data_IF_063044932451
#
_entry.id   IF_063044932451
#
_cell.length_a   1.000
_cell.length_b   1.000
_cell.length_c   1.000
_cell.angle_alpha   90.00
_cell.angle_beta   90.00
_cell.angle_gamma   90.00
#
_symmetry.space_group_name_H-M   'P 1'
#
loop_
_entity.id
_entity.type
_entity.pdbx_description
1 polymer ?
#
# COMPACT_ATOMS: atom_id res chain seq x y z
N UNK A 1 -33.35 3.84 21.43
CA UNK A 1 -33.37 3.24 20.07
C UNK A 1 -34.82 3.87 19.38
N UNK A 2 -34.66 4.96 18.72
CA UNK A 2 -35.98 5.43 18.10
C UNK A 2 -35.88 5.02 16.35
N UNK A 3 -36.98 4.22 16.20
CA UNK A 3 -37.35 3.68 14.38
C UNK A 3 -37.87 4.72 14.27
N UNK A 4 -37.61 5.38 13.38
CA UNK A 4 -38.80 6.01 12.16
C UNK A 4 -37.95 5.41 11.08
N UNK A 5 -39.30 5.20 9.84
CA UNK A 5 -39.24 4.42 8.79
C UNK A 5 -38.31 4.92 7.84
N UNK A 6 -37.49 4.03 6.90
CA UNK A 6 -37.27 4.52 5.29
C UNK A 6 -36.14 4.46 4.93
N UNK A 7 -34.80 4.30 5.90
CA UNK A 7 -33.78 4.09 5.58
C UNK A 7 -32.97 3.40 6.75
N UNK A 8 -31.84 2.04 6.60
CA UNK A 8 -31.04 2.19 7.45
C UNK A 8 -29.90 2.90 7.53
N UNK A 9 -30.51 4.51 8.05
CA UNK A 9 -28.87 5.26 8.46
C UNK A 9 -28.58 4.89 9.54
N UNK A 10 -26.82 4.85 9.45
CA UNK A 10 -25.94 3.90 10.35
C UNK A 10 -25.61 5.48 11.27
N UNK A 11 -26.07 5.47 12.53
CA UNK A 11 -26.21 6.59 13.53
C UNK A 11 -25.21 7.57 13.35
N UNK A 12 -25.90 8.68 12.48
CA UNK A 12 -25.51 10.04 12.55
C UNK A 12 -25.70 10.67 13.93
N UNK A 13 -24.34 11.06 14.57
CA UNK A 13 -25.01 11.78 15.93
C UNK A 13 -24.82 13.44 15.67
N UNK A 14 -25.99 13.66 15.68
CA UNK A 14 -26.32 15.11 15.21
C UNK A 14 -25.34 16.01 15.98
N UNK A 15 -24.04 16.50 14.51
CA UNK A 15 -23.34 17.42 15.20
C UNK A 15 -23.83 18.97 14.26
N UNK A 16 -24.00 19.66 15.68
CA UNK A 16 -24.33 21.34 15.46
C UNK A 16 -23.63 21.75 14.35
N UNK A 17 -23.85 22.67 13.59
CA UNK A 17 -23.09 23.66 12.43
C UNK A 17 -21.50 23.18 11.72
N UNK A 18 -21.84 21.90 11.62
CA UNK A 18 -20.90 20.80 11.07
C UNK A 18 -21.79 19.99 9.21
N UNK A 19 -22.48 20.46 8.81
CA UNK A 19 -23.08 20.65 7.93
C UNK A 19 -22.43 20.55 6.97
N UNK A 20 -22.08 21.77 6.62
CA UNK A 20 -21.14 22.24 5.33
C UNK A 20 -19.78 21.16 5.23
N UNK A 21 -19.49 20.96 5.56
CA UNK A 21 -18.05 19.71 5.96
C UNK A 21 -18.95 18.10 5.83
N UNK A 22 -20.17 17.97 5.91
CA UNK A 22 -20.63 16.28 6.17
C UNK A 22 -20.90 16.76 4.13
N UNK A 23 -21.65 17.61 3.71
CA UNK A 23 -21.99 17.73 2.17
C UNK A 23 -20.40 18.13 1.33
N UNK A 24 -19.50 18.86 1.90
CA UNK A 24 -17.94 18.97 1.23
C UNK A 24 -17.53 17.48 1.15
N UNK A 25 -17.52 16.48 2.09
CA UNK A 25 -17.19 15.26 1.77
C UNK A 25 -17.96 14.20 1.11
N UNK A 26 -18.94 14.33 1.36
CA UNK A 26 -19.69 13.70 0.24
C UNK A 26 -19.83 13.88 -1.31
N UNK A 27 -19.59 15.19 -1.64
CA UNK A 27 -19.82 15.52 -3.06
C UNK A 27 -17.89 15.00 -3.29
N UNK A 28 -16.98 15.37 -2.11
CA UNK A 28 -15.85 14.80 -2.75
C UNK A 28 -16.03 13.46 -2.83
N UNK A 29 -16.25 12.47 -2.07
CA UNK A 29 -16.47 11.31 -2.21
C UNK A 29 -17.10 10.65 -3.57
N UNK A 30 -18.12 10.99 -3.40
CA UNK A 30 -18.87 11.05 -5.19
C UNK A 30 -18.18 10.93 -6.15
N UNK A 31 -17.04 12.36 -6.25
CA UNK A 31 -16.20 12.98 -7.09
C UNK A 31 -14.74 11.86 -7.82
N UNK A 32 -14.36 11.80 -6.37
CA UNK A 32 -13.12 11.23 -5.90
C UNK A 32 -13.68 9.62 -6.92
N UNK A 33 -14.32 8.87 -5.78
CA UNK A 33 -15.27 7.74 -6.04
C UNK A 33 -15.10 7.50 -8.04
N UNK A 34 -15.40 8.21 -8.63
CA UNK A 34 -15.33 7.98 -9.97
C UNK A 34 -13.88 7.78 -10.55
N UNK A 35 -13.05 8.45 -10.24
CA UNK A 35 -11.84 8.64 -10.98
C UNK A 35 -10.76 7.78 -9.97
N UNK A 36 -10.85 7.58 -8.85
CA UNK A 36 -9.89 7.04 -8.14
C UNK A 36 -9.55 5.08 -8.60
N UNK A 37 -10.70 4.05 -9.19
CA UNK A 37 -10.48 3.18 -9.27
C UNK A 37 -9.42 2.72 -10.52
N UNK A 38 -9.35 3.85 -11.29
CA UNK A 38 -8.59 4.15 -12.62
C UNK A 38 -7.08 4.36 -12.39
N UNK A 39 -7.32 5.25 -11.48
CA UNK A 39 -5.69 6.08 -11.36
C UNK A 39 -5.03 5.29 -10.08
N UNK A 40 -5.87 4.32 -9.94
CA UNK A 40 -5.37 3.00 -8.79
C UNK A 40 -5.02 2.30 -9.46
N UNK A 41 -5.31 1.40 -10.38
CA UNK A 41 -4.83 0.56 -11.37
C UNK A 41 -4.23 0.88 -12.26
N UNK A 42 -3.81 1.89 -12.53
CA UNK A 42 -2.75 2.86 -13.47
C UNK A 42 -1.22 2.70 -12.54
N UNK A 43 -1.57 3.10 -10.88
CA UNK A 43 -0.01 3.09 -10.22
C UNK A 43 0.20 1.79 -9.74
N UNK A 44 -0.84 1.07 -9.54
CA UNK A 44 -0.44 -0.33 -9.50
C UNK A 44 -0.03 -1.77 -10.62
N UNK A 45 -0.24 -1.06 -11.77
CA UNK A 45 0.05 -1.67 -13.11
C UNK A 45 1.67 -1.37 -12.96
N UNK A 46 1.96 -0.36 -12.96
CA UNK A 46 3.25 0.58 -13.40
C UNK A 46 4.37 0.36 -11.92
N UNK A 47 4.00 0.44 -10.83
CA UNK A 47 4.61 0.47 -9.84
C UNK A 47 4.98 -1.41 -9.27
N UNK A 48 4.06 -1.79 -10.08
CA UNK A 48 4.72 -3.74 -10.07
C UNK A 48 5.84 -3.77 -11.25
N UNK A 49 5.53 -2.98 -12.24
CA UNK A 49 6.22 -3.03 -13.45
C UNK A 49 8.32 -2.50 -13.08
N UNK A 50 7.88 -1.56 -11.91
CA UNK A 50 9.02 -0.51 -12.00
C UNK A 50 9.57 -1.77 -10.93
N UNK A 51 8.85 -2.01 -9.32
CA UNK A 51 9.22 -2.77 -8.83
C UNK A 51 9.99 -4.08 -9.37
N UNK A 52 9.15 -5.26 -10.20
CA UNK A 52 10.31 -6.15 -10.47
C UNK A 52 11.62 -6.31 -11.74
N UNK A 53 11.33 -4.84 -12.18
CA UNK A 53 12.76 -4.16 -13.10
C UNK A 53 13.71 -4.04 -12.22
N UNK A 54 13.38 -3.54 -10.97
CA UNK A 54 14.70 -3.57 -9.66
C UNK A 54 15.06 -5.11 -8.77
N UNK A 55 13.74 -5.37 -9.13
CA UNK A 55 14.35 -7.32 -8.46
C UNK A 55 15.06 -7.62 -9.44
N UNK A 56 15.03 -7.84 -10.88
CA UNK A 56 15.27 -8.52 -12.29
C UNK A 56 17.29 -7.66 -11.67
N UNK A 57 17.36 -6.37 -11.94
CA UNK A 57 18.39 -5.74 -11.78
C UNK A 57 19.11 -5.74 -10.69
N UNK A 58 18.79 -6.06 -9.73
CA UNK A 58 19.66 -6.32 -8.22
C UNK A 58 19.57 -7.73 -8.22
N UNK A 59 18.77 -8.87 -8.63
CA UNK A 59 19.30 -10.40 -8.09
C UNK A 59 20.20 -10.50 -9.64
N UNK A 60 20.80 -9.68 -10.39
CA UNK A 60 22.03 -9.98 -11.32
C UNK A 60 23.52 -10.81 -10.23
N UNK A 61 23.63 -11.87 -10.37
CA UNK A 61 24.95 -12.51 -9.59
C UNK A 61 26.12 -11.37 -9.51
N UNK A 62 26.31 -10.51 -10.34
CA UNK A 62 27.57 -9.45 -10.60
C UNK A 62 27.62 -8.51 -9.13
N UNK A 63 26.34 -8.17 -8.88
CA UNK A 63 25.98 -6.93 -7.34
C UNK A 63 25.42 -7.57 -6.40
N UNK A 64 25.68 -8.85 -6.02
CA UNK A 64 25.12 -9.41 -4.73
C UNK A 64 26.15 -8.65 -3.50
N UNK A 65 25.56 -7.52 -3.28
CA UNK A 65 25.57 -7.09 -1.33
C UNK A 65 24.88 -7.23 -0.73
N UNK A 66 25.10 -7.33 1.23
CA UNK A 66 23.95 -6.93 1.75
C UNK A 66 22.83 -6.05 1.96
N UNK A 67 23.56 -5.07 1.09
CA UNK A 67 22.77 -3.65 0.87
C UNK A 67 21.87 -3.90 -0.18
N UNK A 68 22.30 -4.88 -1.46
CA UNK A 68 21.45 -4.78 -2.69
C UNK A 68 20.47 -5.74 -2.23
N UNK A 69 20.42 -7.24 -1.74
CA UNK A 69 19.84 -7.95 -0.87
C UNK A 69 19.11 -7.20 -0.56
N UNK A 70 19.37 -6.06 0.74
CA UNK A 70 18.24 -5.34 1.70
C UNK A 70 16.91 -4.80 0.44
N UNK A 71 17.45 -4.35 -0.53
CA UNK A 71 17.43 -3.29 -1.64
C UNK A 71 16.27 -4.44 -2.29
N UNK A 72 16.25 -5.61 -2.84
CA UNK A 72 16.15 -6.55 -3.27
C UNK A 72 14.28 -7.13 -2.22
N UNK A 73 14.46 -7.14 -1.02
CA UNK A 73 13.29 -7.45 -0.41
C UNK A 73 12.33 -6.54 -0.45
N UNK A 74 12.90 -4.97 -0.49
CA UNK A 74 11.74 -4.36 -0.27
C UNK A 74 11.34 -4.33 -1.38
N UNK A 75 11.70 -4.36 -2.97
CA UNK A 75 11.32 -4.05 -4.14
C UNK A 75 10.12 -5.56 -4.18
N UNK A 76 10.44 -6.64 -3.41
CA UNK A 76 9.48 -7.85 -3.14
C UNK A 76 8.60 -7.33 -3.02
N UNK A 77 8.44 -6.83 -1.34
CA UNK A 77 7.45 -6.50 -0.74
C UNK A 77 6.99 -5.55 -1.14
N UNK A 78 7.10 -4.60 -2.10
CA UNK A 78 6.09 -3.74 -3.09
C UNK A 78 5.46 -4.77 -3.79
N UNK A 79 6.08 -5.55 -4.51
CA UNK A 79 5.21 -6.00 -5.65
C UNK A 79 4.50 -6.96 -5.34
N UNK A 80 4.26 -7.51 -4.31
CA UNK A 80 3.30 -8.30 -3.41
C UNK A 80 2.08 -7.29 -2.84
N UNK A 81 2.30 -6.10 -2.19
CA UNK A 81 1.69 -5.35 -1.78
C UNK A 81 0.45 -4.57 -3.08
N UNK A 82 1.91 -4.48 -4.13
CA UNK A 82 0.47 -3.72 -5.35
C UNK A 82 -0.03 -4.78 -6.49
N UNK A 83 0.34 -6.43 -6.23
CA UNK A 83 -0.44 -7.36 -6.71
C UNK A 83 -1.50 -7.82 -6.00
N UNK A 84 -1.58 -7.39 -4.53
CA UNK A 84 -2.98 -7.55 -3.88
C UNK A 84 -4.17 -6.88 -4.12
N UNK A 85 -3.25 -5.50 -4.17
CA UNK A 85 -4.12 -4.26 -4.14
C UNK A 85 -4.62 -4.72 -5.78
N UNK A 86 -4.34 -4.74 -6.89
CA UNK A 86 -4.50 -4.68 -8.15
C UNK A 86 -6.31 -5.96 -8.10
N UNK A 87 -5.97 -6.85 -7.18
CA UNK A 87 -6.87 -7.99 -7.23
C UNK A 87 -8.22 -7.49 -6.70
N UNK A 88 -7.82 -6.27 -5.41
CA UNK A 88 -8.67 -6.19 -5.12
C UNK A 88 -9.38 -4.16 -5.63
N UNK A 89 -8.89 -3.91 -6.62
CA UNK A 89 -9.24 -3.03 -7.25
C UNK A 89 -9.88 -3.20 -8.52
N UNK A 90 -9.22 -4.25 -9.19
CA UNK A 90 -10.24 -5.02 -10.31
C UNK A 90 -11.74 -5.80 -9.37
N UNK A 91 -11.63 -6.52 -8.45
CA UNK A 91 -12.87 -7.17 -7.90
C UNK A 91 -13.80 -6.27 -7.34
N UNK A 92 -13.59 -5.32 -6.38
CA UNK A 92 -14.36 -4.67 -5.43
C UNK A 92 -14.81 -3.12 -6.27
N UNK A 93 -13.60 -2.58 -7.29
CA UNK A 93 -13.63 -0.95 -7.55
C UNK A 93 -14.34 -1.08 -8.68
N UNK A 94 -14.33 -2.17 -9.79
CA UNK A 94 -14.70 -2.21 -10.70
C UNK A 94 -15.41 -3.12 -11.52
N UNK A 95 -15.68 -4.41 -10.87
CA UNK A 95 -16.57 -5.54 -11.00
C UNK A 95 -17.65 -5.41 -9.65
N UNK A 96 -17.40 -5.21 -8.93
CA UNK A 96 -18.56 -5.01 -7.78
C UNK A 96 -19.28 -3.81 -8.28
N UNK A 97 -18.94 -2.60 -8.50
CA UNK A 97 -19.47 -1.49 -8.63
C UNK A 97 -20.36 -1.36 -9.91
N UNK A 98 -19.96 -2.33 -11.02
CA UNK A 98 -20.85 -2.42 -12.03
C UNK A 98 -21.88 -3.60 -12.36
N UNK A 99 -21.53 -4.54 -11.00
CA UNK A 99 -22.56 -5.29 -11.26
C UNK A 99 -23.61 -5.47 -9.60
N UNK A 100 -23.63 -5.11 -8.66
CA UNK A 100 -24.46 -4.79 -8.12
C UNK A 100 -24.96 -5.69 -7.38
N UNK A 101 -23.86 -7.07 -7.34
CA UNK A 101 -24.55 -8.44 -7.19
C UNK A 101 -24.32 -8.70 -5.95
N UNK A 102 -25.21 -9.92 -5.61
CA UNK A 102 -24.83 -10.33 -3.77
C UNK A 102 -24.04 -10.62 -3.77
N UNK A 103 -23.54 -11.29 -4.66
CA UNK A 103 -22.30 -12.61 -4.69
C UNK A 103 -21.50 -11.83 -4.89
N UNK A 104 -20.81 -10.99 -5.22
CA UNK A 104 -19.59 -9.66 -5.39
C UNK A 104 -18.89 -9.79 -3.46
N UNK A 105 -20.16 -9.60 -3.08
CA UNK A 105 -19.95 -9.73 -1.38
C UNK A 105 -19.99 -10.94 -0.38
N UNK A 106 -19.54 -11.85 -0.81
CA UNK A 106 -19.50 -12.89 -0.16
C UNK A 106 -18.57 -13.05 0.91
N UNK A 107 -18.98 -14.31 2.08
CA UNK A 107 -17.48 -14.39 3.05
C UNK A 107 -16.66 -14.64 2.59
N UNK A 108 -15.99 -15.45 1.48
CA UNK A 108 -14.67 -15.22 0.94
C UNK A 108 -13.92 -13.94 0.33
N UNK A 109 -14.78 -13.09 -0.22
CA UNK A 109 -14.38 -11.99 -0.65
C UNK A 109 -14.12 -10.71 0.91
N UNK A 110 -14.71 -11.12 1.74
CA UNK A 110 -14.37 -10.46 2.42
C UNK A 110 -13.78 -10.71 3.68
N UNK A 111 -13.50 -11.94 3.82
CA UNK A 111 -12.25 -12.47 3.80
C UNK A 111 -10.69 -12.12 3.32
N UNK A 112 -10.62 -12.18 2.80
CA UNK A 112 -10.15 -11.79 1.23
C UNK A 112 -9.65 -10.42 1.70
N UNK A 113 -10.57 -9.27 1.46
CA UNK A 113 -10.33 -8.35 1.65
C UNK A 113 -9.31 -7.90 3.32
N UNK A 114 -9.77 -8.38 4.21
CA UNK A 114 -9.41 -8.75 6.14
C UNK A 114 -8.05 -8.71 5.54
N UNK A 115 -7.35 -9.97 4.82
CA UNK A 115 -6.33 -10.49 4.64
C UNK A 115 -4.75 -9.59 3.61
N UNK A 116 -5.89 -9.07 2.99
CA UNK A 116 -5.74 -7.75 1.86
C UNK A 116 -4.91 -6.67 2.84
N UNK A 117 -5.92 -6.19 4.03
CA UNK A 117 -5.80 -5.15 4.79
C UNK A 117 -4.62 -5.36 5.49
N UNK A 118 -4.46 -6.43 5.96
CA UNK A 118 -3.70 -6.79 7.14
C UNK A 118 -2.38 -6.95 6.43
N UNK A 119 -1.68 -7.60 5.29
CA UNK A 119 -1.14 -8.02 4.47
C UNK A 119 -0.04 -6.62 3.82
N UNK A 120 -1.20 -5.81 3.44
CA UNK A 120 -0.28 -4.86 2.78
C UNK A 120 -0.07 -3.62 4.57
N UNK A 121 -0.36 -3.45 5.15
CA UNK A 121 0.15 -2.41 6.29
C UNK A 121 1.33 -3.38 6.71
N UNK A 122 0.88 -4.96 6.63
CA UNK A 122 2.15 -5.63 7.64
C UNK A 122 3.75 -5.86 5.88
N UNK A 123 3.49 -6.13 5.13
CA UNK A 123 4.54 -5.19 4.06
C UNK A 123 5.22 -4.35 4.05
N UNK A 124 4.46 -3.26 3.78
CA UNK A 124 4.85 -1.23 4.25
C UNK A 124 5.72 -1.39 5.06
N UNK A 125 4.96 -1.81 6.50
CA UNK A 125 5.71 -1.74 7.42
C UNK A 125 7.62 -1.96 7.62
N UNK A 126 7.25 -3.79 6.66
CA UNK A 126 8.64 -4.30 6.65
C UNK A 126 9.10 -3.11 5.96
N UNK A 127 8.81 -3.10 4.77
CA UNK A 127 9.91 -1.96 3.82
C UNK A 127 10.78 -1.05 4.14
N UNK A 128 9.74 -0.30 5.19
CA UNK A 128 9.96 1.12 6.01
C UNK A 128 11.38 0.33 7.35
N UNK A 129 11.54 -0.44 7.83
CA UNK A 129 12.05 -0.88 8.34
C UNK A 129 13.43 -1.21 7.72
N UNK A 130 13.45 -2.34 7.04
CA UNK A 130 14.37 -2.95 5.71
C UNK A 130 14.89 -1.40 5.69
N UNK A 131 14.46 -0.34 4.61
CA UNK A 131 15.19 1.23 4.45
C UNK A 131 15.85 1.74 5.60
N UNK A 132 15.33 1.78 6.81
CA UNK A 132 16.16 2.09 8.04
C UNK A 132 17.45 1.16 8.57
N UNK A 133 17.30 -0.06 8.36
CA UNK A 133 18.24 -1.11 8.47
C UNK A 133 19.55 -0.98 7.28
N UNK A 134 18.82 -0.88 5.69
CA UNK A 134 19.85 0.04 4.85
C UNK A 134 20.73 1.21 5.29
N UNK A 135 20.11 2.38 6.17
CA UNK A 135 20.54 3.45 6.04
C UNK A 135 21.87 3.37 7.22
N UNK A 136 21.29 2.49 8.51
CA UNK A 136 22.20 2.08 9.17
C UNK A 136 23.13 0.96 8.83
N UNK A 137 23.26 0.32 8.03
CA UNK A 137 24.07 -0.90 7.31
C UNK A 137 25.50 0.75 6.95
N UNK A 138 24.71 1.15 5.37
CA UNK A 138 25.64 2.46 5.04
C UNK A 138 26.28 3.49 6.35
N UNK A 139 25.50 3.96 7.11
CA UNK A 139 26.30 4.81 8.27
C UNK A 139 27.32 4.09 9.05
N UNK A 140 26.97 2.42 9.51
CA UNK A 140 28.40 1.61 10.13
C UNK A 140 30.04 1.52 8.93
N UNK A 141 29.48 1.57 7.62
CA UNK A 141 30.58 1.21 6.61
C UNK A 141 30.95 2.26 6.59
N UNK A 142 30.22 4.00 6.58
CA UNK A 142 31.32 4.90 6.33
C UNK A 142 31.96 5.14 7.55
N UNK A 143 31.29 4.84 9.07
CA UNK A 143 32.41 4.92 9.97
C UNK A 143 33.63 3.97 9.71
N UNK A 144 33.60 2.25 9.48
CA UNK A 144 34.21 1.55 9.14
C UNK A 144 35.51 2.97 8.35
N UNK A 145 35.77 3.15 7.66
CA UNK A 145 36.32 3.41 6.59
C UNK A 145 36.84 4.82 6.83
N UNK A 146 36.26 5.65 7.73
CA UNK A 146 36.36 6.95 7.87
C UNK A 146 37.53 6.56 8.86
N UNK A 147 37.62 5.88 10.15
CA UNK A 147 38.57 5.31 11.27
C UNK A 147 39.55 4.43 10.63
N UNK A 148 39.52 3.48 9.40
CA UNK A 148 40.21 2.82 9.63
C UNK A 148 41.27 3.60 8.52
N UNK A 149 40.82 4.71 7.30
CA UNK A 149 41.75 5.53 6.90
C UNK A 149 42.75 6.14 8.23
N UNK A 150 41.85 6.75 8.94
CA UNK A 150 42.91 7.20 10.09
C UNK A 150 43.49 6.44 10.64
N UNK A 151 43.41 5.39 11.14
CA UNK A 151 44.04 4.37 11.25
C UNK A 151 45.79 3.81 10.44
N UNK A 152 45.25 4.14 9.10
CA UNK A 152 46.61 3.91 8.24
C UNK A 152 47.82 5.11 8.07
N UNK A 153 47.12 6.06 8.38
CA UNK A 153 47.68 7.51 8.40
C UNK A 153 48.49 8.34 9.41
N UNK A 154 48.59 6.93 10.14
CA UNK A 154 49.65 7.52 11.74
C UNK A 154 50.32 6.13 11.56
#
# INVERSE_FOLDING_TARGET
MIMSGGACEIGSVPLPNITWLISAIAQFDSSYGTVHPYIALFLCVVGTLMNLVTVIVLTRPSMISPVNVLLCSVALCDVIVMASYLIFVSHFLIGAANRCDHNDYSFAWAVFTLFHAHTSVIFHSTSIWLTVSIVFLKFCLWQILIFGNKRINR
#
